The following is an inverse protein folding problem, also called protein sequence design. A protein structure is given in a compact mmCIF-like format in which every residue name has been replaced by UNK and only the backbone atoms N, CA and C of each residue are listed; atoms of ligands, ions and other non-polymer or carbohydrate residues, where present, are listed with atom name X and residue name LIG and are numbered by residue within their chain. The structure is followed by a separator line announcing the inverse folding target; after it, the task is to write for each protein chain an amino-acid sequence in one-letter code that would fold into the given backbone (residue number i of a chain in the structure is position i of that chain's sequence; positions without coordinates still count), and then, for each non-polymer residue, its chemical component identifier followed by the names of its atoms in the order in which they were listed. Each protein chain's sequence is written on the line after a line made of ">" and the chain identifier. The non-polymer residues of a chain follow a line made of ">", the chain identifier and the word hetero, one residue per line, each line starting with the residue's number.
data_IF_350013521956
#
_entry.id   IF_350013521956
#
_cell.length_a   1.000
_cell.length_b   1.000
_cell.length_c   1.000
_cell.angle_alpha   90.00
_cell.angle_beta   90.00
_cell.angle_gamma   90.00
#
_symmetry.space_group_name_H-M   'P 1'
#
loop_
_entity.id
_entity.type
_entity.pdbx_description
1 polymer ?
#
# COMPACT_ATOMS: atom_id res chain seq x y z
N UNK A 1 -8.86 15.68 -10.21
CA UNK A 1 -7.35 14.89 -10.05
C UNK A 1 -6.68 14.81 -11.72
N UNK A 2 -5.50 14.92 -11.84
CA UNK A 2 -4.52 15.50 -12.72
C UNK A 2 -4.93 14.13 -13.92
N UNK A 3 -5.52 13.31 -13.85
CA UNK A 3 -5.76 12.20 -14.58
C UNK A 3 -7.37 12.59 -14.98
N UNK A 4 -8.09 13.23 -14.30
CA UNK A 4 -9.83 13.28 -14.66
C UNK A 4 -9.73 14.51 -16.01
N UNK A 5 -8.21 15.95 -15.96
CA UNK A 5 -8.07 16.42 -16.58
C UNK A 5 -7.38 16.46 -17.75
N UNK A 6 -6.04 15.13 -17.87
CA UNK A 6 -5.32 15.20 -18.59
C UNK A 6 -4.95 13.53 -18.45
N UNK A 7 -5.63 13.07 -18.71
CA UNK A 7 -5.60 11.26 -19.33
C UNK A 7 -4.63 10.79 -19.73
N UNK A 8 -4.26 11.35 -21.05
CA UNK A 8 -3.84 10.73 -21.82
C UNK A 8 -2.16 11.24 -21.95
N UNK A 9 -1.88 12.25 -21.70
CA UNK A 9 -0.97 13.06 -21.05
C UNK A 9 -0.73 12.33 -19.37
N UNK A 10 -1.19 12.37 -18.56
CA UNK A 10 -0.74 11.63 -17.46
C UNK A 10 -0.26 10.15 -17.82
N UNK A 11 -1.13 9.13 -18.71
CA UNK A 11 -0.58 8.06 -18.76
C UNK A 11 0.55 7.81 -19.47
N UNK A 12 0.72 8.84 -20.63
CA UNK A 12 2.48 8.74 -21.48
C UNK A 12 3.34 9.34 -20.34
N UNK A 13 3.44 10.26 -19.56
CA UNK A 13 4.37 10.26 -18.36
C UNK A 13 4.48 9.46 -17.36
N UNK A 14 3.39 8.68 -16.87
CA UNK A 14 3.47 7.04 -16.30
C UNK A 14 4.14 5.97 -16.45
N UNK A 15 4.00 5.82 -18.03
CA UNK A 15 4.78 4.48 -18.57
C UNK A 15 6.22 5.02 -18.97
N UNK A 16 6.44 6.67 -19.43
CA UNK A 16 7.94 7.13 -19.27
C UNK A 16 8.63 6.74 -18.01
N UNK A 17 8.05 7.23 -17.15
CA UNK A 17 8.82 6.95 -15.63
C UNK A 17 9.04 5.80 -15.33
N UNK A 18 7.83 4.89 -15.53
CA UNK A 18 8.32 3.07 -14.85
C UNK A 18 9.22 3.01 -15.97
N UNK A 19 9.14 2.94 -17.43
CA UNK A 19 10.17 2.88 -18.35
C UNK A 19 11.95 3.54 -18.10
N UNK A 20 11.62 4.48 -17.65
CA UNK A 20 13.14 5.35 -16.88
C UNK A 20 13.55 4.76 -15.66
N UNK A 21 12.61 4.77 -14.27
CA UNK A 21 12.86 4.54 -13.41
C UNK A 21 14.10 3.18 -13.13
N UNK A 22 13.75 1.95 -14.10
CA UNK A 22 14.32 0.91 -14.12
C UNK A 22 15.92 1.28 -14.47
N UNK A 23 16.38 2.32 -15.12
CA UNK A 23 17.67 2.83 -16.28
C UNK A 23 18.28 3.92 -14.78
N UNK A 24 17.39 4.36 -14.22
CA UNK A 24 18.03 5.66 -13.04
C UNK A 24 18.29 4.71 -11.73
N UNK A 25 17.68 3.81 -11.26
CA UNK A 25 17.89 2.88 -10.26
C UNK A 25 18.00 1.29 -10.73
N UNK A 26 19.26 1.01 -10.61
CA UNK A 26 19.95 -0.29 -10.69
C UNK A 26 19.45 -1.10 -9.29
N UNK A 27 18.67 -1.84 -9.79
CA UNK A 27 18.28 -2.80 -8.62
C UNK A 27 19.22 -3.22 -7.26
N UNK A 28 19.02 -2.68 -6.29
CA UNK A 28 19.89 -2.97 -5.30
C UNK A 28 19.95 -4.20 -4.91
N UNK A 29 20.71 -5.05 -5.34
CA UNK A 29 20.58 -6.09 -5.05
C UNK A 29 21.54 -6.63 -4.13
N UNK A 30 21.69 -5.59 -3.37
CA UNK A 30 22.31 -5.96 -1.71
C UNK A 30 21.32 -6.84 -0.43
N UNK A 31 20.15 -6.44 -0.88
CA UNK A 31 19.44 -7.05 -0.14
C UNK A 31 18.64 -8.64 -0.38
N UNK A 32 19.36 -8.85 -1.74
CA UNK A 32 18.52 -9.95 -2.00
C UNK A 32 19.59 -11.29 -1.56
N UNK A 33 18.79 -12.20 -1.74
CA UNK A 33 19.57 -13.57 -1.08
C UNK A 33 20.72 -14.13 -1.63
N UNK A 34 21.97 -14.36 -0.92
CA UNK A 34 22.77 -15.21 -2.29
C UNK A 34 22.67 -16.06 -3.23
N UNK A 35 21.97 -16.51 -3.08
CA UNK A 35 21.70 -17.52 -4.32
C UNK A 35 20.97 -16.60 -5.76
N UNK A 36 19.86 -15.78 -5.43
CA UNK A 36 19.58 -14.97 -6.28
C UNK A 36 21.08 -13.94 -6.81
N UNK A 37 21.56 -13.39 -6.36
CA UNK A 37 23.27 -12.69 -6.45
C UNK A 37 23.90 -13.41 -7.19
N UNK A 38 24.12 -14.52 -7.11
CA UNK A 38 25.29 -15.71 -7.81
C UNK A 38 24.55 -16.17 -9.04
N UNK A 39 22.83 -16.08 -9.01
CA UNK A 39 22.00 -16.73 -10.21
C UNK A 39 22.50 -15.35 -11.21
N UNK A 40 22.43 -14.54 -10.72
CA UNK A 40 22.43 -13.00 -11.60
C UNK A 40 24.16 -12.89 -12.04
N UNK A 41 25.31 -13.84 -11.48
CA UNK A 41 26.42 -12.89 -11.45
C UNK A 41 26.72 -12.33 -10.90
N UNK A 42 26.53 -11.56 -10.01
CA UNK A 42 26.71 -10.18 -9.31
C UNK A 42 27.81 -11.08 -7.92
N UNK A 43 28.75 -10.40 -7.45
CA UNK A 43 29.25 -10.79 -6.28
C UNK A 43 28.82 -10.85 -4.99
N UNK A 44 29.26 -10.69 -3.82
CA UNK A 44 28.78 -10.26 -2.69
C UNK A 44 28.65 -9.05 -2.61
N UNK A 45 29.60 -8.34 -3.20
CA UNK A 45 29.98 -6.74 -2.94
C UNK A 45 29.39 -5.85 -3.98
N UNK A 46 29.03 -6.68 -5.16
CA UNK A 46 28.38 -5.94 -6.36
C UNK A 46 26.75 -5.24 -6.07
N UNK A 47 27.44 -4.12 -6.62
CA UNK A 47 25.81 -3.74 -6.95
C UNK A 47 25.50 -3.59 -8.35
N UNK A 48 24.10 -3.81 -8.88
CA UNK A 48 23.79 -4.09 -10.17
C UNK A 48 22.21 -4.16 -10.79
N UNK A 49 22.13 -4.25 -11.71
CA UNK A 49 20.84 -4.87 -12.02
C UNK A 49 21.04 -6.28 -12.25
N UNK A 50 20.44 -7.11 -11.76
CA UNK A 50 20.19 -8.70 -11.83
C UNK A 50 19.56 -8.81 -13.19
N UNK A 51 19.01 -8.05 -14.03
CA UNK A 51 18.80 -8.30 -15.34
C UNK A 51 18.89 -7.11 -16.47
N UNK A 52 18.73 -7.30 -17.53
CA UNK A 52 18.81 -6.35 -18.69
C UNK A 52 17.65 -5.78 -18.83
N UNK A 53 17.63 -4.75 -19.40
CA UNK A 53 16.17 -4.13 -19.77
C UNK A 53 15.32 -4.54 -20.69
N UNK A 54 15.91 -5.46 -21.50
CA UNK A 54 15.23 -6.07 -22.68
C UNK A 54 14.69 -7.45 -22.54
N UNK A 55 15.29 -7.97 -21.10
CA UNK A 55 15.20 -8.92 -20.40
C UNK A 55 13.48 -8.52 -19.36
N UNK A 56 13.16 -7.77 -18.93
CA UNK A 56 12.03 -7.43 -18.66
C UNK A 56 10.93 -7.76 -18.91
N UNK A 57 10.11 -8.66 -18.50
CA UNK A 57 9.21 -9.42 -18.81
C UNK A 57 7.95 -8.60 -18.01
N UNK A 58 7.85 -7.81 -16.83
CA UNK A 58 7.31 -7.23 -15.81
C UNK A 58 7.80 -5.94 -15.04
N UNK A 59 6.97 -5.37 -15.15
CA UNK A 59 7.41 -4.15 -13.64
C UNK A 59 6.39 -4.45 -12.21
N UNK A 60 7.17 -4.28 -11.29
CA UNK A 60 5.82 -4.34 -10.05
C UNK A 60 6.46 -2.89 -9.31
N UNK A 61 5.61 -2.33 -8.84
CA UNK A 61 5.68 -1.90 -7.38
C UNK A 61 5.30 -2.14 -6.12
N UNK A 62 5.69 -1.57 -5.21
CA UNK A 62 5.28 -1.51 -3.68
C UNK A 62 5.13 -0.36 -2.81
N UNK A 63 4.85 0.90 -3.98
CA UNK A 63 4.45 2.05 -2.87
C UNK A 63 3.20 2.20 -2.41
N UNK A 64 2.88 1.93 -0.85
CA UNK A 64 1.10 2.13 -0.44
C UNK A 64 0.02 3.42 -1.44
N UNK A 65 1.36 4.63 -1.62
CA UNK A 65 0.71 5.19 -2.38
C UNK A 65 0.12 5.33 -3.73
N UNK A 66 0.36 4.18 -4.37
CA UNK A 66 -0.37 4.58 -6.06
C UNK A 66 -1.76 3.45 -5.54
N UNK A 67 -1.99 3.28 -4.66
CA UNK A 67 -3.84 2.97 -4.81
C UNK A 67 -4.15 4.30 -4.91
N UNK A 68 -3.80 5.11 -4.68
CA UNK A 68 -4.78 7.07 -4.65
C UNK A 68 -4.45 7.29 -6.24
N UNK A 69 -3.69 6.92 -7.18
CA UNK A 69 -3.57 6.56 -8.25
C UNK A 69 -4.25 5.69 -9.63
N UNK A 70 -4.66 5.21 -9.04
CA UNK A 70 -5.07 3.16 -9.71
C UNK A 70 -5.49 3.92 -11.09
N UNK A 71 -6.23 4.78 -10.91
CA UNK A 71 -6.90 4.95 -12.36
C UNK A 71 -6.04 5.29 -13.90
N UNK A 72 -4.97 6.32 -12.91
CA UNK A 72 -3.74 6.74 -13.72
C UNK A 72 -3.21 5.53 -14.04
N UNK A 73 -2.87 4.91 -13.22
CA UNK A 73 -1.99 3.35 -12.98
C UNK A 73 -3.17 2.48 -14.40
N UNK A 74 -3.90 2.09 -13.85
CA UNK A 74 -4.63 1.64 -15.20
C UNK A 74 -4.50 1.61 -16.08
N UNK A 75 -5.02 2.90 -16.69
CA UNK A 75 -5.02 3.85 -18.01
C UNK A 75 -3.67 3.07 -18.24
N UNK A 76 -3.02 3.61 -17.99
CA UNK A 76 -1.08 3.76 -18.52
C UNK A 76 -1.28 2.01 -18.66
N UNK A 77 -1.18 1.08 -17.90
CA UNK A 77 -1.22 -0.78 -17.55
C UNK A 77 -2.93 -1.22 -17.55
N UNK A 78 -3.43 -1.25 -18.97
CA UNK A 78 -4.88 -1.99 -18.97
C UNK A 78 -4.66 -3.23 -18.08
N UNK A 79 -3.27 -4.24 -18.61
CA UNK A 79 -3.47 -5.56 -18.04
C UNK A 79 -2.28 -5.35 -16.41
N UNK A 80 -2.24 -4.42 -16.15
CA UNK A 80 -2.06 -4.12 -14.33
C UNK A 80 -2.58 -5.22 -13.47
N UNK A 81 -2.10 -5.88 -12.57
CA UNK A 81 -2.82 -6.71 -11.75
C UNK A 81 -2.34 -6.15 -10.06
N UNK A 82 -3.27 -5.73 -9.31
CA UNK A 82 -3.41 -5.17 -8.18
C UNK A 82 -3.56 -6.27 -6.94
N UNK A 83 -2.35 -6.21 -6.29
CA UNK A 83 -2.33 -6.37 -5.00
C UNK A 83 -2.96 -6.14 -3.62
N UNK A 84 -4.01 -6.13 -3.40
CA UNK A 84 -4.36 -4.73 -2.02
C UNK A 84 -4.13 -6.20 -1.18
N UNK A 85 -3.05 -5.20 0.05
CA UNK A 85 -3.28 -5.95 1.24
C UNK A 85 -3.49 -5.06 2.32
N UNK A 86 -4.99 -6.05 3.01
CA UNK A 86 -5.66 -5.03 4.51
C UNK A 86 -4.86 -5.42 5.18
N UNK A 87 -5.15 -4.78 6.11
CA UNK A 87 -4.29 -4.90 7.84
C UNK A 87 -5.30 -4.39 8.72
N UNK A 88 -5.27 -5.18 9.61
CA UNK A 88 -6.45 -4.48 10.78
C UNK A 88 -6.22 -3.02 11.20
N UNK A 89 -6.96 -2.14 11.20
CA UNK A 89 -7.11 -0.62 11.42
C UNK A 89 -6.47 0.01 12.38
N UNK A 90 -6.77 -1.20 13.68
CA UNK A 90 -5.92 -0.59 15.16
C UNK A 90 -4.41 -0.50 14.87
N UNK A 91 -4.04 -1.74 14.05
CA UNK A 91 -2.32 -2.44 14.10
C UNK A 91 -1.86 -0.81 13.09
N UNK A 92 -2.51 -0.74 12.13
CA UNK A 92 -2.20 0.44 11.44
C UNK A 92 -1.52 1.60 11.75
N UNK A 93 -3.31 1.81 12.69
CA UNK A 93 -3.43 3.69 13.31
C UNK A 93 -1.95 3.45 14.13
N UNK A 94 -1.84 2.32 15.01
CA UNK A 94 -0.48 2.23 16.10
C UNK A 94 0.82 2.29 15.55
N UNK A 95 0.82 1.76 13.98
CA UNK A 95 2.11 1.84 13.35
C UNK A 95 1.76 3.50 12.66
N UNK A 96 1.26 3.88 12.36
CA UNK A 96 0.92 5.32 12.12
C UNK A 96 2.10 6.01 13.14
N UNK A 97 1.23 6.21 13.95
CA UNK A 97 1.14 7.45 15.26
C UNK A 97 2.80 7.15 15.61
N UNK A 98 3.28 5.59 15.73
CA UNK A 98 4.82 5.79 15.71
C UNK A 98 5.71 6.27 14.70
N UNK A 99 5.46 6.33 13.26
CA UNK A 99 6.62 6.60 12.13
C UNK A 99 6.42 8.13 12.17
N UNK A 100 7.28 8.62 12.10
CA UNK A 100 7.33 10.36 12.02
C UNK A 100 7.49 10.71 10.71
N UNK A 101 7.65 9.93 9.86
CA UNK A 101 7.71 10.40 8.61
C UNK A 101 6.10 10.41 8.05
N UNK A 102 5.45 9.14 8.50
CA UNK A 102 3.42 9.48 8.47
C UNK A 102 3.18 10.42 9.04
N UNK A 103 3.63 11.10 10.39
CA UNK A 103 2.68 11.35 10.76
C UNK A 103 3.07 13.33 10.47
N UNK A 104 4.49 13.38 9.93
CA UNK A 104 4.88 14.66 9.07
C UNK A 104 3.45 15.12 8.04
N UNK A 105 2.46 14.36 7.62
CA UNK A 105 1.44 14.36 6.52
C UNK A 105 0.51 15.03 7.60
N UNK A 106 0.60 14.91 8.22
CA UNK A 106 -1.01 15.14 9.45
C UNK A 106 -0.84 17.01 9.80
N UNK A 107 0.37 17.51 9.48
CA UNK A 107 0.91 18.84 10.22
C UNK A 107 0.15 19.82 9.98
N UNK A 108 -0.12 20.80 10.27
CA UNK A 108 -0.83 21.82 10.08
C UNK A 108 0.03 23.04 8.52
N UNK A 109 -0.28 23.24 7.53
CA UNK A 109 0.46 23.41 6.27
C UNK A 109 0.48 22.06 5.57
N UNK A 110 0.90 21.14 5.80
CA UNK A 110 1.12 20.23 5.13
C UNK A 110 -0.31 19.14 4.05
N UNK A 111 -1.12 19.26 5.19
CA UNK A 111 -2.14 18.63 5.20
C UNK A 111 -3.19 19.62 4.49
N UNK A 112 -3.09 19.51 3.17
CA UNK A 112 -4.08 20.62 2.64
C UNK A 112 -5.67 20.24 1.87
N UNK A 113 -6.56 20.01 3.05
CA UNK A 113 -7.73 19.32 2.74
C UNK A 113 -8.71 20.13 2.31
N UNK A 114 -8.41 21.22 2.26
CA UNK A 114 -9.65 22.14 1.56
C UNK A 114 -9.21 22.64 -0.08
N UNK A 115 -7.87 22.15 -0.76
CA UNK A 115 -7.42 22.51 -1.33
C UNK A 115 -7.56 21.49 -2.69
N UNK A 116 -8.01 20.35 -1.84
CA UNK A 116 -8.50 19.07 -2.77
C UNK A 116 -9.57 18.15 -1.77
N UNK A 117 -10.98 18.45 -2.55
CA UNK A 117 -11.96 17.62 -1.91
C UNK A 117 -12.58 17.24 -2.94
N UNK A 118 -13.56 15.75 -2.86
CA UNK A 118 -12.63 14.39 -1.65
C UNK A 118 -11.39 14.59 -1.70
N UNK A 119 -10.92 14.15 -0.58
CA UNK A 119 -9.71 13.83 -0.13
C UNK A 119 -9.18 12.26 0.05
N UNK A 120 -8.96 11.48 -0.61
CA UNK A 120 -9.07 10.07 -0.57
C UNK A 120 -7.61 10.12 0.10
N UNK A 121 -6.32 10.57 -0.12
CA UNK A 121 -5.44 10.21 1.03
C UNK A 121 -5.77 10.74 2.24
N UNK A 122 -5.93 11.70 2.62
CA UNK A 122 -6.61 11.90 4.31
C UNK A 122 -7.77 10.84 4.71
N UNK A 123 -8.37 10.51 3.92
CA UNK A 123 -9.65 9.54 3.88
C UNK A 123 -11.17 10.92 4.31
N UNK A 124 -10.69 11.66 3.94
CA UNK A 124 -11.66 12.93 3.71
C UNK A 124 -12.69 12.86 2.66
N UNK A 125 -13.93 12.29 3.18
CA UNK A 125 -14.34 11.87 1.79
C UNK A 125 -16.20 12.58 1.83
N UNK A 126 -16.34 13.25 3.28
CA UNK A 126 -17.80 14.13 2.91
C UNK A 126 -17.50 15.37 3.20
N UNK A 127 -18.52 16.58 4.11
CA UNK A 127 -17.68 17.53 4.52
C UNK A 127 -18.24 17.74 6.00
N UNK A 128 -18.94 16.54 6.57
CA UNK A 128 -18.55 16.06 7.91
C UNK A 128 -16.90 15.60 8.84
N UNK A 129 -16.54 15.16 7.47
CA UNK A 129 -14.99 14.65 7.60
C UNK A 129 -13.84 16.12 7.56
N UNK A 130 -14.54 16.84 6.62
CA UNK A 130 -13.97 17.87 6.53
C UNK A 130 -13.79 19.04 7.22
N UNK A 131 -15.02 19.18 8.07
CA UNK A 131 -15.62 20.34 9.09
C UNK A 131 -14.86 19.74 10.41
N UNK A 132 -15.15 18.37 10.68
CA UNK A 132 -14.15 17.92 11.97
C UNK A 132 -12.45 18.31 12.07
N UNK A 133 -12.07 18.16 10.75
CA UNK A 133 -10.85 17.59 10.62
C UNK A 133 -9.61 18.25 11.50
N UNK A 134 -9.67 19.74 11.57
CA UNK A 134 -8.70 20.51 12.32
C UNK A 134 -9.04 20.11 14.05
N UNK A 135 -10.15 19.51 14.39
CA UNK A 135 -10.51 18.62 15.75
C UNK A 135 -9.67 17.88 16.23
N UNK A 136 -9.68 16.89 15.16
CA UNK A 136 -9.56 15.52 15.10
C UNK A 136 -7.89 15.21 15.97
N UNK A 137 -8.13 14.11 16.92
CA UNK A 137 -6.84 13.42 17.32
C UNK A 137 -6.10 13.00 16.29
N UNK A 138 -4.74 12.64 16.23
CA UNK A 138 -3.72 12.06 15.21
C UNK A 138 -4.33 10.68 15.50
N UNK A 139 -5.20 10.03 16.53
CA UNK A 139 -5.76 8.57 16.13
C UNK A 139 -6.70 8.51 14.97
N UNK A 140 -7.52 9.72 15.85
CA UNK A 140 -8.72 9.96 14.27
C UNK A 140 -8.50 9.70 12.88
N UNK A 141 -7.52 11.00 12.79
CA UNK A 141 -6.98 11.38 11.43
C UNK A 141 -6.16 10.37 10.84
N UNK A 142 -5.45 9.43 11.39
CA UNK A 142 -4.61 8.25 10.87
C UNK A 142 -6.13 6.97 10.92
N UNK A 143 -7.13 6.75 11.81
CA UNK A 143 -7.66 6.19 11.30
C UNK A 143 -8.93 6.31 9.70
N UNK A 144 -8.87 7.90 9.71
CA UNK A 144 -9.36 8.45 8.67
C UNK A 144 -8.73 8.12 7.45
N UNK A 145 -7.58 8.14 7.31
CA UNK A 145 -6.82 7.36 6.39
C UNK A 145 -6.70 6.17 5.89
N UNK A 146 -6.74 5.14 7.02
CA UNK A 146 -7.08 3.97 6.65
C UNK A 146 -8.61 3.90 5.97
N UNK A 147 -9.29 3.97 6.68
CA UNK A 147 -10.59 3.94 6.09
C UNK A 147 -10.98 4.28 5.10
N UNK A 148 -10.07 5.71 4.13
CA UNK A 148 -10.38 6.42 2.89
C UNK A 148 -10.06 4.58 2.01
N UNK A 149 -8.51 4.51 2.54
CA UNK A 149 -7.97 3.23 1.48
C UNK A 149 -8.33 2.32 1.80
N UNK A 150 -9.04 1.47 2.94
CA UNK A 150 -9.97 0.54 2.64
C UNK A 150 -11.42 0.74 1.54
N UNK A 151 -11.81 1.95 1.65
CA UNK A 151 -13.06 2.40 0.24
C UNK A 151 -12.34 2.25 -0.70
N UNK A 152 -11.33 3.25 -1.02
CA UNK A 152 -10.95 3.11 -2.56
C UNK A 152 -11.04 1.90 -2.98
N UNK A 153 -10.27 0.60 -2.68
CA UNK A 153 -10.14 -0.85 -2.66
C UNK A 153 -11.53 -1.26 -2.71
N UNK A 154 -12.41 -0.47 -1.92
CA UNK A 154 -13.62 -1.42 -2.70
C UNK A 154 -14.72 -0.97 -3.67
N UNK A 155 -13.89 -0.26 -3.70
CA UNK A 155 -14.58 1.28 -5.41
C UNK A 155 -14.20 0.34 -6.06
N UNK A 156 -12.51 0.33 -6.12
CA UNK A 156 -12.01 -0.83 -7.50
C UNK A 156 -11.78 -2.10 -7.58
N UNK A 157 -12.71 -2.66 -6.82
CA UNK A 157 -13.26 -4.22 -6.70
C UNK A 157 -14.64 -3.75 -7.24
N UNK A 158 -15.19 -2.99 -7.91
CA UNK A 158 -16.54 -2.80 -8.21
C UNK A 158 -16.34 -2.40 -9.80
N UNK A 159 -15.26 -1.30 -10.16
CA UNK A 159 -15.09 -1.06 -11.39
C UNK A 159 -13.62 -2.29 -11.97
N UNK A 160 -13.08 -3.39 -11.55
CA UNK A 160 -12.01 -3.90 -12.37
C UNK A 160 -12.34 -5.17 -12.65
N UNK A 161 -12.10 -5.79 -13.03
CA UNK A 161 -12.27 -7.40 -13.43
C UNK A 161 -11.64 -8.18 -12.33
N UNK A 162 -11.86 -9.11 -11.87
CA UNK A 162 -12.10 -9.87 -10.70
C UNK A 162 -10.52 -10.38 -11.04
N UNK A 163 -9.75 -10.80 -11.99
CA UNK A 163 -8.77 -11.46 -12.49
C UNK A 163 -7.88 -10.18 -11.94
N UNK A 164 -7.88 -8.63 -11.75
CA UNK A 164 -6.97 -7.70 -11.69
C UNK A 164 -6.81 -6.96 -10.29
N UNK A 165 -7.76 -7.32 -9.53
CA UNK A 165 -7.67 -7.52 -7.92
C UNK A 165 -7.79 -8.25 -6.95
N UNK A 166 -6.48 -8.74 -6.07
CA UNK A 166 -6.59 -9.56 -5.35
C UNK A 166 -6.16 -9.29 -4.04
N UNK A 167 -7.21 -9.36 -2.83
CA UNK A 167 -6.98 -8.84 -1.96
C UNK A 167 -6.94 -10.09 -0.69
N UNK A 168 -5.50 -9.56 0.06
CA UNK A 168 -4.97 -10.89 0.93
C UNK A 168 -5.17 -9.80 2.51
N UNK A 169 -5.54 -10.69 3.43
CA UNK A 169 -5.17 -10.28 4.91
C UNK A 169 -3.96 -10.76 5.27
N UNK A 170 -3.96 -9.43 6.16
CA UNK A 170 -1.45 -9.25 6.23
C UNK A 170 -1.91 -10.44 7.43
N UNK A 171 -2.98 -10.16 8.08
CA UNK A 171 -3.11 -11.58 9.26
C UNK A 171 -2.69 -12.96 8.58
N UNK A 172 -3.01 -13.32 7.64
CA UNK A 172 -3.34 -14.61 7.14
C UNK A 172 -1.68 -14.64 6.71
N UNK A 173 -1.49 -14.02 5.55
CA UNK A 173 -0.26 -13.89 5.06
C UNK A 173 1.30 -14.39 5.98
N UNK A 174 0.78 -13.41 7.59
CA UNK A 174 1.65 -14.00 8.24
C UNK A 174 2.02 -15.12 9.03
N UNK A 175 0.20 -15.78 8.99
CA UNK A 175 0.28 -16.75 9.70
C UNK A 175 0.27 -18.21 8.27
N UNK A 176 0.13 -17.33 7.41
CA UNK A 176 0.44 -18.72 6.32
C UNK A 176 1.03 -18.21 4.68
N UNK A 177 2.50 -17.92 5.13
CA UNK A 177 2.95 -17.72 4.44
C UNK A 177 3.59 -18.11 2.85
N UNK A 178 3.23 -19.58 2.92
CA UNK A 178 3.42 -20.32 2.36
C UNK A 178 2.26 -20.20 1.00
N UNK A 179 1.07 -20.28 1.80
CA UNK A 179 -0.19 -20.45 1.10
C UNK A 179 -0.54 -19.00 0.44
N UNK A 180 -0.26 -17.50 1.40
CA UNK A 180 0.24 -16.52 0.47
C UNK A 180 0.93 -16.19 -0.77
N UNK A 181 2.03 -17.30 -0.37
CA UNK A 181 2.95 -16.71 -1.96
C UNK A 181 2.69 -17.88 -2.80
N UNK A 182 1.93 -18.67 -2.78
CA UNK A 182 0.94 -19.48 -4.01
C UNK A 182 0.28 -19.05 -4.32
N UNK A 183 -0.92 -18.43 -3.45
CA UNK A 183 -2.15 -17.61 -3.76
C UNK A 183 -1.45 -16.59 -5.07
N UNK A 184 -0.36 -15.58 -4.32
CA UNK A 184 0.61 -14.25 -5.36
C UNK A 184 1.19 -15.00 -6.12
N UNK A 185 1.24 -16.08 -6.49
CA UNK A 185 2.14 -16.81 -7.44
C UNK A 185 1.57 -16.71 -8.51
N UNK A 186 -0.02 -17.87 -8.38
CA UNK A 186 -1.28 -18.00 -8.85
C UNK A 186 -2.01 -16.83 -9.46
N UNK A 187 -2.03 -15.92 -8.92
CA UNK A 187 -2.64 -14.24 -9.36
C UNK A 187 -1.19 -13.53 -10.18
N UNK A 188 -0.54 -13.31 -9.51
CA UNK A 188 0.38 -12.17 -10.65
C UNK A 188 0.94 -13.48 -11.95
N UNK A 189 1.02 -14.71 -11.72
CA UNK A 189 1.45 -15.61 -12.97
C UNK A 189 3.21 -15.29 -12.95
N UNK A 190 4.25 -15.14 -11.23
CA UNK A 190 5.24 -14.87 -11.30
C UNK A 190 5.52 -15.48 -10.53
N UNK A 191 6.67 -16.40 -9.63
CA UNK A 191 6.92 -17.48 -8.76
C UNK A 191 7.46 -16.34 -8.05
N UNK A 192 6.60 -16.47 -6.74
CA UNK A 192 6.65 -15.59 -5.85
C UNK A 192 7.66 -16.78 -4.81
N UNK A 193 9.02 -16.60 -4.24
CA UNK A 193 9.61 -17.07 -3.81
C UNK A 193 9.49 -17.46 -1.95
N UNK A 194 9.14 -18.18 -1.43
CA UNK A 194 8.29 -18.60 0.25
C UNK A 194 9.84 -17.67 1.15
N UNK A 195 10.82 -17.47 0.66
CA UNK A 195 11.90 -17.12 1.37
C UNK A 195 11.86 -15.48 1.51
N UNK A 196 10.99 -14.83 0.77
CA UNK A 196 10.98 -13.56 0.97
C UNK A 196 9.59 -13.31 2.33
N UNK A 197 8.89 -14.41 2.58
CA UNK A 197 8.48 -14.10 3.27
C UNK A 197 9.11 -14.62 4.85
N UNK A 198 10.68 -14.76 5.08
CA UNK A 198 11.20 -15.63 6.10
C UNK A 198 10.99 -14.06 7.46
N UNK A 199 10.75 -13.08 7.30
CA UNK A 199 10.95 -11.98 8.07
C UNK A 199 9.64 -12.44 9.08
N UNK A 200 8.49 -13.57 8.77
CA UNK A 200 7.08 -13.59 9.36
C UNK A 200 7.16 -13.87 10.49
N UNK A 201 8.13 -13.92 11.61
CA UNK A 201 8.15 -13.83 12.66
C UNK A 201 8.56 -12.88 13.49
N UNK A 202 9.32 -12.28 12.83
CA UNK A 202 9.08 -10.44 13.34
C UNK A 202 7.78 -9.91 12.94
N UNK A 203 7.55 -10.23 11.98
CA UNK A 203 5.92 -9.79 11.76
C UNK A 203 4.86 -9.94 12.33
N UNK A 204 4.98 -10.98 13.22
CA UNK A 204 4.17 -11.66 13.79
C UNK A 204 4.01 -11.23 14.89
N UNK A 205 4.96 -10.82 15.42
CA UNK A 205 5.16 -10.05 16.74
C UNK A 205 4.48 -9.01 16.58
N UNK A 206 4.17 -8.00 15.51
CA UNK A 206 3.57 -7.07 15.59
C UNK A 206 2.18 -6.82 15.23
N UNK A 207 1.49 -7.57 14.52
CA UNK A 207 0.23 -8.22 14.28
C UNK A 207 -0.71 -8.68 15.81
N UNK A 208 -1.41 -7.73 15.76
CA UNK A 208 -2.73 -7.82 17.09
C UNK A 208 -2.13 -7.43 17.81
N UNK A 209 -1.51 -6.15 18.18
CA UNK A 209 -0.31 -5.85 19.30
C UNK A 209 -1.06 -4.53 20.11
N UNK A 210 -2.04 -3.72 19.13
CA UNK A 210 -2.61 -2.62 19.12
C UNK A 210 -3.35 -2.22 20.27
N UNK A 211 -3.57 -2.81 21.67
CA UNK A 211 -4.22 -3.20 22.67
C UNK A 211 -2.79 -2.30 23.18
N UNK A 212 -1.58 -2.57 23.18
CA UNK A 212 -0.28 -2.28 24.12
C UNK A 212 0.02 -1.65 23.77
N UNK A 213 0.01 -0.31 22.46
CA UNK A 213 0.13 0.56 21.59
C UNK A 213 -1.01 1.62 21.88
N UNK A 214 -2.08 1.71 22.02
CA UNK A 214 -3.34 2.51 21.77
C UNK A 214 -3.46 2.96 23.52
N UNK A 215 -4.06 3.79 23.40
CA UNK A 215 -4.86 3.95 24.83
C UNK A 215 -6.31 4.20 24.64
N UNK A 216 -6.46 3.83 25.53
CA UNK A 216 -8.40 3.84 25.56
C UNK A 216 -9.27 5.00 24.86
N UNK A 217 -8.42 6.40 24.92
CA UNK A 217 -9.12 7.20 24.25
C UNK A 217 -8.74 7.05 22.43
N UNK A 218 -7.53 7.14 22.36
CA UNK A 218 -7.00 6.77 20.89
C UNK A 218 -7.99 5.81 20.22
N UNK A 219 -8.11 4.36 20.97
CA UNK A 219 -8.98 3.57 20.33
C UNK A 219 -10.63 3.86 19.92
N UNK A 220 -11.15 4.78 21.00
CA UNK A 220 -12.62 5.80 21.55
C UNK A 220 -12.46 6.28 19.94
N UNK A 221 -11.51 7.10 19.47
CA UNK A 221 -11.43 7.75 18.76
C UNK A 221 -11.45 7.21 17.32
N UNK A 222 -10.75 6.41 17.28
CA UNK A 222 -10.61 4.85 15.73
C UNK A 222 -11.92 4.42 15.79
N UNK A 223 -12.30 4.46 17.04
CA UNK A 223 -13.63 3.39 16.77
C UNK A 223 -14.61 3.94 16.14
N UNK A 224 -14.81 5.39 16.65
CA UNK A 224 -15.59 6.38 15.97
C UNK A 224 -15.61 6.84 14.67
N UNK A 225 -14.53 6.47 13.98
CA UNK A 225 -14.36 6.89 12.78
C UNK A 225 -14.03 5.74 11.56
N UNK A 226 -13.59 4.84 12.06
CA UNK A 226 -13.37 3.90 11.45
C UNK A 226 -13.54 2.29 11.53
N UNK A 227 -15.13 2.21 12.83
CA UNK A 227 -15.59 0.97 13.55
C UNK A 227 -16.21 0.45 12.36
N UNK A 228 -17.01 0.52 11.66
CA UNK A 228 -17.73 0.21 10.44
C UNK A 228 -17.27 -0.41 9.44
N UNK A 229 -15.94 0.08 8.96
CA UNK A 229 -15.50 -0.33 8.13
C UNK A 229 -14.75 -1.87 8.71
N UNK A 230 -14.12 -1.64 10.23
CA UNK A 230 -13.41 -2.78 11.09
C UNK A 230 -14.38 -3.96 10.73
N UNK A 231 -15.62 -3.50 11.71
CA UNK A 231 -16.59 -4.72 11.39
C UNK A 231 -16.98 -5.36 10.28
N UNK A 232 -16.94 -4.22 9.53
CA UNK A 232 -16.99 -4.78 7.74
C UNK A 232 -16.29 -5.59 7.10
N UNK A 233 -14.54 -5.72 7.42
CA UNK A 233 -13.68 -6.46 7.61
C UNK A 233 -13.59 -7.67 8.08
N UNK A 234 -14.31 -7.92 9.52
CA UNK A 234 -14.70 -8.58 10.47
C UNK A 234 -13.50 -8.34 11.75
N UNK A 235 -13.13 -7.41 11.66
CA UNK A 235 -11.86 -6.93 12.96
C UNK A 235 -12.62 -6.48 13.76
N UNK A 236 -13.01 -7.41 14.66
CA UNK A 236 -13.99 -6.79 16.20
C UNK A 236 -13.19 -6.88 17.27
#
# INVERSE_FOLDING_TARGET
>A
SLYASHGDATVTVMRDAFAQAWQIHPVNCMECAPQCRSAAGLGDSESGACTEERGLARYGDATPDLAYCADALIGAFPDARIVQIVRDGRDSVAAMLTDPVTMQWFRPGIANIDSEFPNPFYGVEDEHDRMTWSGLSDAAKCALRWRGAVRLAARLRQTLPADQLKTLRYEDMIRNPREAAGTLTEFTGTTVAAPVMSNHRKLKKQSGTWYQSLSLTELSDLEKVAGEELARLGYS
#
